data_IF_224953329341
#
_entry.id   IF_224953329341
#
_cell.length_a   1.000
_cell.length_b   1.000
_cell.length_c   1.000
_cell.angle_alpha   90.00
_cell.angle_beta   90.00
_cell.angle_gamma   90.00
#
_symmetry.space_group_name_H-M   'P 1'
#
loop_
_entity.id
_entity.type
_entity.pdbx_description
1 polymer ?
#
# COMPACT_ATOMS: atom_id res chain seq x y z
N UNK A 1 5.53 19.72 -19.58
CA UNK A 1 4.98 18.68 -18.74
C UNK A 1 3.49 19.53 -18.47
N UNK A 2 2.69 19.38 -18.13
CA UNK A 2 1.35 19.76 -17.95
C UNK A 2 0.37 19.10 -16.82
N UNK A 3 0.87 18.39 -16.15
CA UNK A 3 -0.15 17.43 -15.07
C UNK A 3 0.29 18.36 -14.00
N UNK A 4 1.09 19.29 -13.52
CA UNK A 4 1.36 19.91 -12.47
C UNK A 4 0.25 21.20 -11.97
N UNK A 5 -0.94 21.34 -13.48
CA UNK A 5 -1.21 22.79 -13.39
C UNK A 5 -2.42 22.04 -12.73
N UNK A 6 -3.16 21.12 -12.22
CA UNK A 6 -4.49 21.07 -11.38
C UNK A 6 -3.75 20.69 -9.87
N UNK A 7 -2.88 20.73 -9.61
CA UNK A 7 -2.33 21.45 -8.26
C UNK A 7 -3.37 21.15 -7.19
N UNK A 8 -3.79 21.21 -6.15
CA UNK A 8 -4.42 22.28 -4.85
C UNK A 8 -3.44 23.38 -4.95
N UNK A 9 -4.70 24.11 -4.90
CA UNK A 9 -4.40 25.44 -4.18
C UNK A 9 -4.02 25.41 -2.85
N UNK A 10 -4.94 24.68 -2.05
CA UNK A 10 -4.28 24.74 -0.51
C UNK A 10 -4.31 23.09 0.08
N UNK A 11 -3.04 22.65 0.16
CA UNK A 11 -3.44 21.04 0.25
C UNK A 11 -3.46 20.87 1.93
N UNK A 12 -4.01 21.67 2.66
CA UNK A 12 -4.95 21.50 4.20
C UNK A 12 -6.05 21.29 3.82
N UNK A 13 -7.01 20.43 4.72
CA UNK A 13 -8.11 20.49 4.88
C UNK A 13 -8.65 22.58 5.13
N UNK A 14 -9.35 22.61 5.26
CA UNK A 14 -10.19 24.02 5.47
C UNK A 14 -10.00 23.59 7.12
N UNK A 15 -9.76 24.87 7.74
CA UNK A 15 -10.13 25.01 9.23
C UNK A 15 -11.47 24.66 10.30
N UNK A 16 -12.77 24.99 9.13
CA UNK A 16 -13.84 24.92 9.22
C UNK A 16 -13.95 23.28 8.89
N UNK A 17 -13.15 22.64 8.29
CA UNK A 17 -13.49 21.03 8.12
C UNK A 17 -12.83 20.36 9.51
N UNK A 18 -11.75 20.88 10.01
CA UNK A 18 -11.01 20.14 11.07
C UNK A 18 -12.19 20.37 12.41
N UNK A 19 -12.37 21.68 12.56
CA UNK A 19 -13.15 22.39 13.62
C UNK A 19 -14.27 21.19 13.87
N UNK A 20 -15.06 20.87 13.00
CA UNK A 20 -16.27 20.13 12.34
C UNK A 20 -16.24 18.58 13.14
N UNK A 21 -14.66 18.16 12.74
CA UNK A 21 -14.27 16.82 13.23
C UNK A 21 -13.39 16.96 15.03
N UNK A 22 -13.18 18.10 15.03
CA UNK A 22 -12.92 18.91 16.50
C UNK A 22 -14.09 18.42 17.50
N UNK A 23 -15.39 18.97 16.86
CA UNK A 23 -15.93 19.25 18.08
C UNK A 23 -17.24 17.91 17.85
N UNK A 24 -17.22 17.35 16.55
CA UNK A 24 -18.15 16.07 16.60
C UNK A 24 -17.13 14.98 17.09
N UNK A 25 -16.37 14.77 16.63
CA UNK A 25 -15.82 13.54 16.85
C UNK A 25 -14.91 13.31 17.89
N UNK A 26 -13.72 14.08 18.44
CA UNK A 26 -13.09 14.03 19.04
C UNK A 26 -13.79 14.57 20.35
N UNK A 27 -14.66 15.58 20.49
CA UNK A 27 -15.59 16.14 21.30
C UNK A 27 -15.22 17.29 22.04
N UNK A 28 -14.24 18.10 21.59
CA UNK A 28 -13.81 19.84 21.59
C UNK A 28 -14.82 20.55 22.05
N UNK A 29 -14.69 20.97 23.14
CA UNK A 29 -15.90 22.36 23.28
C UNK A 29 -15.36 23.37 24.04
N UNK A 30 -14.05 23.38 24.69
CA UNK A 30 -13.48 24.71 25.20
C UNK A 30 -12.95 25.12 24.38
N UNK A 31 -13.46 26.45 24.76
CA UNK A 31 -12.66 27.77 23.54
C UNK A 31 -11.47 27.82 23.48
N UNK A 32 -10.90 27.78 25.04
CA UNK A 32 -9.04 27.90 25.07
C UNK A 32 -8.62 27.23 24.63
N UNK A 33 -9.29 25.76 24.48
CA UNK A 33 -8.69 24.75 23.27
C UNK A 33 -8.47 24.79 22.16
N UNK A 34 -10.15 25.37 21.78
CA UNK A 34 -9.96 25.42 20.38
C UNK A 34 -9.28 26.75 19.70
N UNK A 35 -9.42 27.60 20.51
CA UNK A 35 -8.33 28.39 20.22
C UNK A 35 -6.64 28.53 19.75
N UNK A 36 -6.25 27.48 20.51
CA UNK A 36 -5.18 27.18 20.86
C UNK A 36 -4.72 26.56 19.72
N UNK A 37 -5.74 25.50 18.90
CA UNK A 37 -5.41 24.30 17.96
C UNK A 37 -5.69 25.29 16.71
N UNK A 38 -6.75 26.49 16.73
CA UNK A 38 -6.55 27.24 15.58
C UNK A 38 -5.40 28.11 15.59
N UNK A 39 -4.53 28.11 16.64
CA UNK A 39 -3.17 29.04 16.31
C UNK A 39 -2.32 27.77 15.45
N UNK A 40 -2.26 26.69 16.43
CA UNK A 40 -1.42 25.57 15.83
C UNK A 40 -1.28 25.52 14.23
N UNK A 41 -3.20 25.48 13.66
CA UNK A 41 -3.21 25.04 12.81
C UNK A 41 -2.73 26.12 11.50
N UNK A 42 -2.72 27.58 11.74
CA UNK A 42 -2.09 28.64 11.12
C UNK A 42 -1.36 28.56 11.32
N UNK A 43 0.14 27.94 12.61
CA UNK A 43 1.53 28.12 12.42
C UNK A 43 1.85 27.01 11.23
N UNK A 44 1.26 25.91 11.62
CA UNK A 44 1.27 24.66 10.84
C UNK A 44 1.36 25.95 8.83
N UNK A 45 0.29 25.79 8.31
CA UNK A 45 0.13 26.91 7.25
C UNK A 45 0.98 27.55 6.61
N UNK A 46 1.47 28.94 7.82
CA UNK A 46 2.12 29.42 7.35
C UNK A 46 3.83 29.05 7.28
N UNK A 47 3.53 28.18 8.26
CA UNK A 47 5.22 27.18 7.50
C UNK A 47 5.49 26.42 6.17
N UNK A 48 4.34 26.22 6.10
CA UNK A 48 4.42 25.17 4.83
C UNK A 48 4.63 26.43 3.65
N UNK A 49 3.70 27.38 3.81
CA UNK A 49 4.20 28.79 2.86
C UNK A 49 5.34 29.28 2.66
N UNK A 50 6.16 29.30 4.18
CA UNK A 50 7.67 29.84 3.91
C UNK A 50 9.22 28.70 3.89
N UNK A 51 8.21 27.65 4.52
CA UNK A 51 9.38 26.58 3.80
C UNK A 51 8.92 25.61 3.08
N UNK A 52 7.96 25.04 2.28
CA UNK A 52 7.50 24.45 1.29
C UNK A 52 7.38 23.09 2.09
N UNK A 53 6.42 22.12 1.07
CA UNK A 53 5.54 21.19 2.16
C UNK A 53 6.43 20.05 2.33
N UNK A 54 7.28 19.70 2.16
CA UNK A 54 8.54 19.09 2.39
C UNK A 54 8.93 19.21 3.75
N UNK A 55 9.36 20.36 4.18
CA UNK A 55 9.66 20.95 5.53
C UNK A 55 8.52 20.74 6.69
N UNK A 56 7.81 21.27 6.00
CA UNK A 56 6.56 21.30 6.55
C UNK A 56 6.39 19.79 7.09
N UNK A 57 6.53 18.98 6.50
CA UNK A 57 5.73 17.64 6.84
C UNK A 57 6.83 17.19 7.57
N UNK A 58 8.01 17.22 7.61
CA UNK A 58 8.92 16.70 8.46
C UNK A 58 8.66 17.58 9.30
N UNK A 59 8.37 18.73 9.72
CA UNK A 59 8.42 19.18 11.02
C UNK A 59 7.66 18.77 11.51
N UNK A 60 6.41 18.61 10.97
CA UNK A 60 5.03 17.73 11.65
C UNK A 60 5.48 16.35 12.19
N UNK A 61 6.22 15.68 11.59
CA UNK A 61 6.89 14.54 12.04
C UNK A 61 7.22 14.63 12.93
N UNK A 62 8.31 15.43 12.73
CA UNK A 62 8.91 15.56 14.21
C UNK A 62 8.13 15.74 15.52
N UNK A 63 7.51 17.07 15.57
CA UNK A 63 6.36 17.04 16.82
C UNK A 63 5.77 16.15 17.01
N UNK A 64 4.78 15.54 15.87
CA UNK A 64 4.02 14.40 16.37
C UNK A 64 4.79 13.29 17.09
N UNK A 65 6.30 12.98 16.59
CA UNK A 65 6.85 11.70 17.30
C UNK A 65 7.71 12.58 18.92
N UNK A 66 7.71 13.74 18.87
CA UNK A 66 7.88 14.06 20.45
C UNK A 66 6.42 14.11 21.15
N UNK A 67 5.75 14.29 20.41
CA UNK A 67 4.31 13.78 21.94
C UNK A 67 4.35 12.94 21.67
N UNK A 68 4.13 11.86 21.27
CA UNK A 68 3.97 10.45 21.15
C UNK A 68 5.48 9.99 22.22
N UNK A 69 5.95 9.63 22.23
CA UNK A 69 7.11 9.54 23.10
C UNK A 69 6.39 9.91 24.45
N UNK A 70 6.58 11.31 24.40
CA UNK A 70 5.84 12.01 25.56
C UNK A 70 4.68 11.21 26.14
N UNK A 71 3.72 11.14 25.33
CA UNK A 71 2.35 10.03 25.66
C UNK A 71 2.59 8.78 26.05
N UNK A 72 3.49 8.36 25.47
CA UNK A 72 4.18 6.78 26.26
C UNK A 72 5.55 6.47 27.06
N UNK A 73 5.64 7.74 27.80
CA UNK A 73 6.78 8.12 29.14
C UNK A 73 7.94 8.04 28.59
N UNK A 74 8.18 7.95 27.23
CA UNK A 74 9.78 7.98 26.92
C UNK A 74 10.36 9.35 26.48
N UNK A 75 11.68 8.97 26.69
CA UNK A 75 12.53 10.11 26.66
C UNK A 75 12.26 11.31 25.34
N UNK A 76 12.73 12.51 25.74
CA UNK A 76 12.28 13.36 24.79
C UNK A 76 13.62 13.34 23.54
N UNK A 77 13.14 13.67 22.41
CA UNK A 77 13.63 13.82 21.44
C UNK A 77 15.21 14.63 21.65
N UNK A 78 16.33 14.20 20.87
CA UNK A 78 17.59 14.88 20.84
C UNK A 78 17.39 15.87 19.63
N UNK A 79 17.78 17.48 20.08
CA UNK A 79 18.14 18.02 19.39
C UNK A 79 17.26 18.09 17.82
N UNK A 80 15.53 17.84 17.74
CA UNK A 80 14.91 18.27 16.72
C UNK A 80 14.62 19.49 15.99
N UNK A 81 14.71 19.35 15.07
CA UNK A 81 14.71 21.09 14.06
C UNK A 81 13.08 21.49 14.55
N UNK A 82 12.90 21.81 15.46
CA UNK A 82 11.79 22.85 16.07
C UNK A 82 11.86 23.21 17.45
N UNK A 83 11.44 24.60 17.70
CA UNK A 83 11.74 25.22 19.59
C UNK A 83 11.08 24.62 19.84
N UNK A 84 11.31 23.84 21.26
CA UNK A 84 10.49 23.56 22.17
C UNK A 84 11.02 24.29 23.16
N UNK A 85 10.07 23.94 24.92
CA UNK A 85 10.46 24.18 26.06
C UNK A 85 11.97 22.69 26.72
N UNK A 86 11.88 23.22 27.74
CA UNK A 86 12.91 22.37 28.79
C UNK A 86 12.87 21.28 28.48
N UNK A 87 11.14 20.84 28.95
CA UNK A 87 11.10 19.21 28.77
C UNK A 87 10.46 18.99 27.85
N UNK A 88 10.89 19.58 26.31
CA UNK A 88 10.48 19.00 24.97
C UNK A 88 9.04 19.31 24.49
N UNK A 89 8.24 19.78 25.32
CA UNK A 89 7.15 20.48 24.71
C UNK A 89 7.45 21.47 23.71
N UNK A 90 6.70 21.35 22.27
CA UNK A 90 7.37 22.45 21.05
C UNK A 90 6.34 23.12 21.46
N UNK A 91 7.41 24.54 21.71
CA UNK A 91 6.33 25.90 21.46
C UNK A 91 5.64 26.59 20.60
N UNK A 92 5.29 25.69 19.36
CA UNK A 92 4.29 25.74 18.29
C UNK A 92 2.64 25.97 19.55
N UNK A 93 3.20 25.13 20.15
CA UNK A 93 1.56 24.94 21.29
C UNK A 93 1.67 26.01 21.93
N UNK A 94 0.38 26.50 22.33
CA UNK A 94 0.26 27.56 23.30
C UNK A 94 0.49 26.79 24.08
N UNK A 95 0.77 27.96 25.89
CA UNK A 95 0.56 27.59 27.04
C UNK A 95 -0.72 26.94 27.50
N UNK A 96 -1.40 27.07 27.29
CA UNK A 96 -2.86 26.50 27.54
C UNK A 96 -2.63 24.66 27.39
N UNK A 97 -2.53 24.94 25.76
CA UNK A 97 -2.44 23.06 25.24
C UNK A 97 -1.32 22.66 25.77
N UNK A 98 0.10 23.27 25.91
CA UNK A 98 1.20 22.59 26.74
C UNK A 98 0.68 22.14 27.92
N UNK A 99 0.16 22.91 28.89
CA UNK A 99 -0.33 22.24 30.19
C UNK A 99 -0.85 21.34 30.03
N UNK A 100 -2.22 21.60 29.04
CA UNK A 100 -3.21 20.24 29.08
C UNK A 100 -2.25 19.01 28.77
N UNK A 101 -1.48 19.14 28.20
CA UNK A 101 -0.23 17.75 27.45
C UNK A 101 0.15 17.76 28.61
N UNK A 102 0.96 18.56 29.12
CA UNK A 102 1.72 17.99 30.37
C UNK A 102 0.92 17.11 31.61
N UNK A 103 -0.26 17.82 31.68
CA UNK A 103 -1.19 16.82 32.23
C UNK A 103 -2.02 15.38 32.31
N UNK A 104 -1.38 15.21 30.99
CA UNK A 104 -1.67 14.30 30.17
C UNK A 104 -3.11 13.60 29.81
N UNK A 105 -3.70 14.76 29.81
CA UNK A 105 -5.29 14.62 29.25
C UNK A 105 -5.37 13.89 27.93
N UNK A 106 -5.68 13.26 27.72
CA UNK A 106 -5.65 12.24 25.89
C UNK A 106 -6.76 12.96 25.33
N UNK A 107 -7.71 13.70 25.58
CA UNK A 107 -8.30 14.44 24.54
C UNK A 107 -7.67 15.52 23.94
N UNK A 108 -6.70 16.23 24.83
CA UNK A 108 -6.06 17.63 24.02
C UNK A 108 -5.00 16.44 23.36
N UNK A 109 -4.54 15.61 23.54
CA UNK A 109 -3.73 14.61 22.48
C UNK A 109 -3.97 14.47 21.25
N UNK A 110 -5.64 13.90 21.42
CA UNK A 110 -6.30 13.30 20.09
C UNK A 110 -6.51 14.81 19.45
N UNK A 111 -6.54 16.10 19.78
CA UNK A 111 -7.23 17.42 19.69
C UNK A 111 -6.15 17.71 18.40
N UNK A 112 -4.82 17.64 19.29
CA UNK A 112 -3.18 18.19 18.87
C UNK A 112 -3.25 17.46 17.56
N UNK A 113 -3.39 16.11 17.62
CA UNK A 113 -2.79 14.80 16.56
C UNK A 113 -3.98 15.03 15.45
N UNK A 114 -5.29 15.57 15.64
CA UNK A 114 -5.94 15.61 14.54
C UNK A 114 -5.74 16.93 13.83
N UNK A 115 -5.31 18.41 14.26
CA UNK A 115 -4.68 19.26 13.36
C UNK A 115 -3.72 19.00 12.74
N UNK A 116 -2.54 18.09 13.58
CA UNK A 116 -1.39 17.90 12.89
C UNK A 116 -1.47 17.15 11.86
N UNK A 117 -2.64 16.06 11.78
CA UNK A 117 -2.87 15.07 11.11
C UNK A 117 -3.90 16.00 9.55
N UNK A 118 -3.92 16.91 9.69
CA UNK A 118 -5.00 17.75 8.76
C UNK A 118 -3.39 17.70 7.52
N UNK A 119 -2.76 17.51 7.63
CA UNK A 119 -1.46 18.04 7.05
C UNK A 119 -1.33 16.63 5.71
N UNK A 120 -1.81 15.79 6.41
CA UNK A 120 -1.26 14.35 5.39
C UNK A 120 -1.87 15.06 4.12
N UNK A 121 -2.78 15.48 3.86
CA UNK A 121 -3.12 15.43 2.53
C UNK A 121 -2.23 16.52 1.88
N UNK A 122 -1.26 16.82 2.44
CA UNK A 122 0.12 17.49 1.69
C UNK A 122 0.48 16.81 1.25
N UNK A 123 0.63 17.13 -0.38
CA UNK A 123 1.37 16.79 -1.59
C UNK A 123 2.67 16.95 -1.76
N UNK A 124 3.40 16.85 -0.88
CA UNK A 124 4.65 17.52 -1.19
C UNK A 124 4.97 18.04 -2.47
N UNK A 125 5.78 19.05 -2.48
CA UNK A 125 6.22 19.89 -3.41
C UNK A 125 6.93 19.29 -4.70
N UNK A 126 7.04 17.89 -4.77
CA UNK A 126 7.77 16.96 -5.70
C UNK A 126 6.89 16.31 -6.38
N UNK A 127 7.27 16.26 -7.52
CA UNK A 127 6.58 16.31 -8.86
C UNK A 127 6.44 14.58 -8.52
N UNK A 128 5.05 13.38 -8.76
CA UNK A 128 5.30 12.70 -8.72
C UNK A 128 6.24 11.66 -9.53
N UNK A 129 7.29 10.40 -8.75
CA UNK A 129 8.35 9.78 -9.11
C UNK A 129 7.17 8.47 -9.85
N UNK A 130 7.57 8.23 -10.98
CA UNK A 130 7.39 7.09 -11.00
C UNK A 130 8.18 6.03 -11.56
N UNK A 131 9.35 6.36 -11.81
CA UNK A 131 10.70 5.59 -11.95
C UNK A 131 10.74 4.60 -11.20
N UNK A 132 10.22 4.24 -10.04
CA UNK A 132 10.82 2.83 -9.03
C UNK A 132 9.69 1.61 -10.34
N UNK A 133 8.08 2.69 -10.36
CA UNK A 133 7.41 1.95 -11.01
C UNK A 133 7.80 1.30 -12.56
N UNK A 134 8.12 2.17 -13.36
CA UNK A 134 8.43 1.90 -14.45
C UNK A 134 9.97 0.99 -14.98
N UNK A 135 10.97 1.54 -13.84
CA UNK A 135 12.52 0.55 -13.92
C UNK A 135 12.14 -0.62 -14.38
N UNK A 136 12.46 -1.39 -15.44
CA UNK A 136 12.33 -3.00 -15.57
C UNK A 136 13.49 -3.56 -14.57
N UNK A 137 13.35 -4.74 -14.31
CA UNK A 137 13.85 -5.34 -13.22
C UNK A 137 15.04 -6.66 -14.11
N UNK A 138 16.55 -6.56 -13.24
CA UNK A 138 17.09 -7.64 -13.97
C UNK A 138 16.77 -8.85 -13.59
N UNK A 139 16.15 -9.18 -12.58
CA UNK A 139 15.78 -10.70 -12.25
C UNK A 139 15.29 -11.72 -13.23
N UNK A 140 15.94 -12.69 -13.41
CA UNK A 140 15.50 -13.86 -14.09
C UNK A 140 14.84 -15.10 -13.35
N UNK A 141 15.69 -15.24 -12.40
CA UNK A 141 15.35 -16.52 -11.91
C UNK A 141 16.42 -16.85 -10.43
N UNK A 142 16.06 -17.40 -9.08
CA UNK A 142 16.53 -17.55 -8.34
C UNK A 142 16.99 -19.31 -7.97
N UNK A 143 18.45 -19.34 -8.12
CA UNK A 143 18.33 -20.77 -7.69
C UNK A 143 17.57 -21.81 -6.87
N UNK A 144 17.63 -20.62 -5.73
CA UNK A 144 16.49 -20.98 -4.56
C UNK A 144 15.06 -21.37 -4.78
N UNK A 145 14.54 -21.83 -6.29
CA UNK A 145 13.29 -21.77 -6.43
C UNK A 145 13.28 -23.40 -6.43
N UNK A 146 14.09 -24.16 -6.64
CA UNK A 146 13.74 -25.54 -5.55
C UNK A 146 13.46 -25.76 -4.51
N UNK A 147 13.47 -24.58 -3.58
CA UNK A 147 13.05 -24.77 -2.24
C UNK A 147 11.63 -24.65 -1.80
N UNK A 148 10.59 -24.10 -3.24
CA UNK A 148 9.52 -23.83 -3.28
C UNK A 148 8.40 -25.14 -2.56
N UNK A 149 9.08 -26.30 -2.33
CA UNK A 149 8.37 -27.39 -2.21
C UNK A 149 8.40 -27.50 -0.83
N UNK A 150 9.75 -27.61 -0.22
CA UNK A 150 9.91 -27.36 0.94
C UNK A 150 9.07 -26.62 2.06
N UNK A 151 9.17 -25.22 1.34
CA UNK A 151 8.12 -24.09 1.75
C UNK A 151 6.48 -24.61 1.40
N UNK A 152 6.07 -25.03 0.97
CA UNK A 152 4.62 -25.48 0.44
C UNK A 152 4.70 -26.67 1.75
N UNK A 153 5.18 -27.11 1.82
CA UNK A 153 4.86 -28.63 2.67
C UNK A 153 5.21 -27.91 4.26
N UNK A 154 6.23 -26.85 4.02
CA UNK A 154 6.29 -26.50 5.59
C UNK A 154 5.13 -25.72 6.09
N UNK A 155 4.39 -25.16 5.63
CA UNK A 155 3.12 -24.51 5.79
C UNK A 155 1.87 -25.34 5.25
N UNK A 156 1.67 -26.00 4.48
CA UNK A 156 0.53 -27.38 4.42
C UNK A 156 -0.33 -26.79 3.35
N UNK A 157 0.72 -26.16 2.29
CA UNK A 157 -0.20 -25.06 1.28
C UNK A 157 -0.14 -25.92 -0.34
N UNK A 158 -1.56 -26.46 -0.16
CA UNK A 158 -1.92 -27.11 -1.30
C UNK A 158 -1.77 -26.08 -2.17
N UNK A 159 -2.17 -26.69 -3.61
CA UNK A 159 -2.59 -26.07 -5.01
C UNK A 159 -3.74 -25.77 -4.85
N UNK A 160 -4.01 -24.88 -5.38
CA UNK A 160 -5.28 -23.83 -5.31
C UNK A 160 -6.05 -23.93 -6.62
N UNK A 161 -7.12 -24.37 -6.83
CA UNK A 161 -8.02 -23.92 -7.48
C UNK A 161 -8.75 -22.67 -7.95
N UNK A 162 -9.11 -22.01 -8.60
CA UNK A 162 -10.35 -20.72 -8.26
C UNK A 162 -11.09 -20.32 -9.55
N UNK A 163 -12.37 -20.18 -9.71
CA UNK A 163 -13.23 -19.55 -10.80
C UNK A 163 -14.31 -18.63 -9.93
N UNK A 164 -14.70 -18.03 -10.75
CA UNK A 164 -15.35 -16.61 -10.39
C UNK A 164 -16.53 -17.63 -10.43
N UNK A 165 -17.33 -17.34 -9.07
CA UNK A 165 -18.41 -18.01 -9.18
C UNK A 165 -19.73 -16.57 -8.93
N UNK A 166 -19.32 -15.40 -8.35
CA UNK A 166 -19.96 -14.29 -8.03
C UNK A 166 -19.06 -12.89 -7.98
N UNK A 167 -19.84 -12.24 -9.13
CA UNK A 167 -19.69 -10.93 -9.34
C UNK A 167 -19.39 -10.48 -8.08
N UNK A 168 -18.35 -9.43 -7.68
CA UNK A 168 -18.56 -8.40 -6.60
C UNK A 168 -18.80 -7.27 -7.63
N UNK A 169 -19.72 -6.55 -5.77
CA UNK A 169 -20.66 -5.61 -5.90
C UNK A 169 -19.86 -3.88 -5.27
N UNK A 170 -18.85 -3.92 -6.08
CA UNK A 170 -17.94 -2.61 -5.68
C UNK A 170 -18.43 -1.51 -6.22
N UNK A 171 -18.12 0.07 -5.13
CA UNK A 171 -18.73 0.53 -5.73
C UNK A 171 -17.61 2.24 -5.48
N UNK A 172 -16.18 1.29 -5.23
CA UNK A 172 -14.94 1.67 -5.00
C UNK A 172 -14.60 1.98 -6.68
N UNK A 173 -13.75 3.15 -7.24
CA UNK A 173 -13.34 3.73 -7.95
C UNK A 173 -12.89 2.65 -8.90
N UNK A 174 -12.97 2.71 -10.52
CA UNK A 174 -12.55 2.21 -11.21
C UNK A 174 -12.06 2.65 -12.26
N UNK A 175 -11.45 2.42 -13.29
CA UNK A 175 -10.63 3.03 -14.62
C UNK A 175 -11.76 4.14 -15.04
N UNK A 176 -13.01 3.70 -15.28
CA UNK A 176 -13.79 4.81 -15.99
C UNK A 176 -14.67 5.56 -15.00
N UNK A 177 -14.99 5.18 -13.76
CA UNK A 177 -16.19 5.91 -12.37
C UNK A 177 -16.15 4.80 -12.00
N UNK A 178 -17.41 4.50 -11.21
CA UNK A 178 -17.72 3.56 -9.89
C UNK A 178 -17.80 2.48 -10.68
N UNK A 179 -16.77 1.19 -10.04
CA UNK A 179 -16.45 -0.26 -10.57
C UNK A 179 -17.89 -0.81 -11.22
N UNK A 180 -18.54 -0.60 -10.01
CA UNK A 180 -19.76 -1.62 -10.62
C UNK A 180 -20.96 -0.54 -11.86
N UNK A 181 -20.86 0.41 -12.01
CA UNK A 181 -21.60 1.15 -12.40
C UNK A 181 -20.77 1.61 -13.96
N UNK A 182 -19.96 1.78 -13.75
CA UNK A 182 -19.27 1.83 -15.16
C UNK A 182 -18.81 0.22 -15.81
N UNK A 183 -19.46 -0.73 -15.79
CA UNK A 183 -18.51 -1.92 -15.71
C UNK A 183 -18.45 -2.25 -17.21
N UNK A 184 -20.00 -1.47 -17.85
CA UNK A 184 -19.67 -1.48 -19.26
C UNK A 184 -18.78 -0.92 -19.84
N UNK A 185 -18.65 0.39 -19.42
CA UNK A 185 -17.14 1.30 -19.94
C UNK A 185 -16.22 0.67 -20.07
N UNK A 186 -15.77 -0.23 -18.33
CA UNK A 186 -14.26 -1.18 -18.56
C UNK A 186 -14.06 -1.72 -19.30
N UNK A 187 -15.44 -2.77 -19.82
CA UNK A 187 -15.77 -4.06 -20.61
C UNK A 187 -15.21 -3.50 -22.00
N UNK A 188 -15.67 -1.93 -22.08
CA UNK A 188 -15.66 -1.97 -23.73
C UNK A 188 -14.36 -1.12 -24.07
N UNK A 189 -13.74 -1.23 -22.87
CA UNK A 189 -11.90 -0.70 -22.67
C UNK A 189 -10.76 -1.86 -23.53
N UNK A 190 -11.41 -3.02 -22.54
CA UNK A 190 -10.73 -4.41 -23.22
C UNK A 190 -9.80 -4.72 -24.30
N UNK A 191 -9.17 -4.87 -24.16
CA UNK A 191 -8.23 -5.45 -25.34
C UNK A 191 -8.95 -7.27 -25.92
N UNK A 192 -8.97 -7.60 -27.25
CA UNK A 192 -9.23 -9.03 -27.06
C UNK A 192 -8.71 -9.88 -26.38
N UNK A 193 -6.98 -9.58 -26.08
CA UNK A 193 -6.34 -10.46 -25.24
C UNK A 193 -6.65 -10.20 -24.04
N UNK A 194 -7.21 -9.14 -23.57
CA UNK A 194 -7.58 -8.77 -22.26
C UNK A 194 -8.44 -10.01 -21.61
N UNK A 195 -9.55 -9.56 -22.89
CA UNK A 195 -10.52 -10.59 -22.39
C UNK A 195 -10.59 -12.22 -22.57
N UNK A 196 -9.58 -12.64 -23.43
CA UNK A 196 -9.42 -13.87 -23.28
C UNK A 196 -8.61 -14.10 -21.94
N UNK A 197 -7.74 -12.83 -21.65
CA UNK A 197 -7.29 -13.72 -19.98
C UNK A 197 -8.08 -13.90 -18.79
N UNK A 198 -9.23 -12.53 -19.44
CA UNK A 198 -9.82 -12.83 -18.33
C UNK A 198 -10.95 -14.01 -18.40
N UNK A 199 -11.00 -14.27 -19.21
CA UNK A 199 -12.26 -15.52 -19.72
C UNK A 199 -11.04 -16.85 -19.31
N UNK A 200 -10.16 -17.03 -19.56
CA UNK A 200 -9.47 -18.34 -18.98
C UNK A 200 -9.03 -18.50 -17.94
N UNK A 201 -8.67 -16.80 -17.41
CA UNK A 201 -7.85 -17.45 -15.42
C UNK A 201 -9.27 -17.49 -14.71
N UNK A 202 -10.61 -16.51 -14.83
CA UNK A 202 -11.69 -16.24 -14.67
C UNK A 202 -12.56 -18.10 -14.45
N UNK A 203 -12.57 -18.74 -15.20
CA UNK A 203 -13.05 -19.68 -15.42
C UNK A 203 -14.49 -20.01 -16.34
N UNK A 204 -15.44 -20.71 -16.29
CA UNK A 204 -16.39 -21.01 -17.38
C UNK A 204 -17.50 -20.08 -17.39
N UNK A 205 -17.98 -19.18 -16.33
CA UNK A 205 -18.86 -18.88 -16.11
C UNK A 205 -18.78 -17.19 -16.05
N UNK A 206 -17.55 -16.70 -15.85
CA UNK A 206 -17.26 -15.52 -16.27
C UNK A 206 -16.54 -15.11 -17.79
N UNK A 207 -16.15 -16.82 -19.03
CA UNK A 207 -15.98 -16.83 -19.80
C UNK A 207 -17.23 -16.40 -20.64
N UNK A 208 -18.46 -17.46 -20.35
CA UNK A 208 -19.95 -17.08 -20.85
C UNK A 208 -20.21 -15.70 -20.79
N UNK A 209 -19.99 -15.00 -19.65
CA UNK A 209 -20.54 -13.78 -19.81
C UNK A 209 -19.70 -12.83 -20.73
N UNK A 210 -18.32 -12.78 -20.89
CA UNK A 210 -17.31 -12.04 -21.68
C UNK A 210 -18.18 -12.18 -23.21
N UNK A 211 -18.44 -13.45 -23.62
CA UNK A 211 -18.46 -13.85 -24.91
C UNK A 211 -19.97 -13.11 -24.95
N UNK A 212 -21.15 -13.54 -24.04
CA UNK A 212 -22.10 -12.88 -24.46
C UNK A 212 -21.86 -11.35 -24.81
N UNK A 213 -21.43 -10.58 -23.98
CA UNK A 213 -20.94 -9.30 -23.65
C UNK A 213 -20.32 -8.90 -25.16
N UNK A 214 -19.84 -10.05 -25.45
CA UNK A 214 -18.98 -9.09 -27.21
C UNK A 214 -20.03 -10.10 -28.05
N UNK A 215 -20.89 -10.55 -28.11
CA UNK A 215 -22.21 -10.40 -28.84
C UNK A 215 -23.00 -9.02 -28.93
N UNK A 216 -23.16 -8.70 -27.70
CA UNK A 216 -24.22 -7.76 -27.67
C UNK A 216 -23.34 -6.55 -28.10
N UNK A 217 -21.89 -6.23 -27.50
CA UNK A 217 -21.46 -5.08 -28.17
C UNK A 217 -21.35 -5.01 -29.86
N UNK A 218 -21.58 -6.35 -30.83
CA UNK A 218 -21.45 -6.03 -32.38
C UNK A 218 -22.80 -6.04 -32.56
N UNK A 219 -23.80 -5.89 -31.80
CA UNK A 219 -25.17 -6.02 -31.99
C UNK A 219 -25.98 -4.45 -32.07
N UNK A 220 -25.36 -4.18 -31.44
CA UNK A 220 -25.53 -2.97 -31.03
C UNK A 220 -26.68 -2.74 -29.86
N UNK A 221 -26.55 -3.87 -28.69
CA UNK A 221 -27.62 -3.66 -27.98
C UNK A 221 -27.21 -2.79 -26.38
N UNK A 222 -25.77 -2.58 -26.45
CA UNK A 222 -25.06 -2.08 -25.34
C UNK A 222 -25.72 -0.66 -25.03
N UNK A 223 -25.68 -0.09 -26.63
CA UNK A 223 -26.43 0.90 -26.74
C UNK A 223 -27.75 1.29 -25.79
N UNK A 224 -28.67 0.48 -26.38
CA UNK A 224 -30.04 0.39 -26.37
C UNK A 224 -30.40 -0.04 -24.82
N UNK A 225 -29.61 -0.60 -24.19
CA UNK A 225 -29.75 -1.18 -22.80
C UNK A 225 -29.41 -0.31 -21.84
N UNK A 226 -28.27 0.65 -22.43
CA UNK A 226 -27.75 1.41 -21.14
C UNK A 226 -28.19 2.81 -21.61
N UNK A 227 -28.57 3.39 -20.99
CA UNK A 227 -29.21 4.79 -21.59
C UNK A 227 -27.70 5.65 -21.33
N UNK A 228 -27.26 5.83 -20.68
CA UNK A 228 -26.02 6.63 -20.04
C UNK A 228 -24.91 6.59 -20.99
N UNK A 229 -24.86 5.16 -21.75
CA UNK A 229 -24.11 4.90 -23.04
C UNK A 229 -23.42 6.38 -23.64
N UNK A 230 -24.31 7.09 -23.99
CA UNK A 230 -24.14 8.48 -24.68
C UNK A 230 -22.88 9.42 -24.20
N UNK A 231 -23.09 9.17 -22.65
CA UNK A 231 -22.69 9.99 -21.63
C UNK A 231 -21.20 9.76 -21.34
N UNK A 232 -20.40 8.11 -22.06
CA UNK A 232 -19.46 7.89 -21.96
C UNK A 232 -18.33 9.36 -22.33
N UNK A 233 -17.18 8.87 -21.97
CA UNK A 233 -15.70 9.79 -22.43
C UNK A 233 -15.55 9.14 -23.87
N UNK A 234 -14.83 9.64 -24.25
CA UNK A 234 -14.66 9.46 -26.07
C UNK A 234 -13.21 8.60 -25.47
N UNK A 235 -12.41 8.41 -24.96
CA UNK A 235 -11.19 7.94 -24.72
C UNK A 235 -11.45 6.55 -23.26
N UNK A 236 -11.73 5.72 -23.11
CA UNK A 236 -11.73 4.52 -22.18
C UNK A 236 -10.53 4.01 -22.08
N UNK A 237 -10.74 3.69 -20.51
CA UNK A 237 -9.06 3.29 -20.04
C UNK A 237 -9.62 2.08 -19.13
N UNK A 238 -8.45 0.70 -19.73
CA UNK A 238 -8.67 -0.10 -18.87
C UNK A 238 -8.39 -0.30 -17.68
N UNK A 239 -7.31 0.62 -17.43
CA UNK A 239 -6.36 0.78 -15.94
C UNK A 239 -6.18 2.52 -15.69
N UNK A 240 -6.03 2.80 -14.54
CA UNK A 240 -5.00 4.15 -14.08
C UNK A 240 -4.50 3.92 -13.44
N UNK A 241 -3.49 4.88 -12.85
CA UNK A 241 -3.13 5.59 -11.71
C UNK A 241 -3.37 6.27 -10.84
N UNK A 242 -3.28 5.94 -9.94
CA UNK A 242 -4.11 7.31 -8.86
C UNK A 242 -3.23 7.30 -8.04
N UNK A 243 -2.91 8.51 -7.42
CA UNK A 243 -1.74 8.98 -6.62
C UNK A 243 -2.64 9.53 -5.56
N UNK A 244 -2.55 8.83 -4.16
CA UNK A 244 -2.51 9.23 -3.10
C UNK A 244 -1.73 9.82 -1.47
N UNK A 245 -1.96 10.56 -1.25
CA UNK A 245 -1.08 11.65 -0.35
C UNK A 245 -0.71 10.25 0.68
N UNK A 246 0.58 9.96 1.30
CA UNK A 246 0.20 9.04 2.39
C UNK A 246 1.34 9.90 3.28
N UNK A 247 1.17 9.08 4.40
CA UNK A 247 1.99 10.34 6.13
C UNK A 247 3.25 10.83 5.20
N UNK A 248 3.49 12.27 5.63
CA UNK A 248 4.21 12.82 5.86
C UNK A 248 4.87 13.53 4.19
N UNK A 249 3.99 13.67 3.85
CA UNK A 249 3.88 14.60 2.47
C UNK A 249 4.21 13.31 0.98
N UNK A 250 4.31 12.02 1.85
CA UNK A 250 4.90 11.09 0.71
C UNK A 250 3.69 10.71 -0.06
N UNK A 251 3.47 10.01 -1.43
CA UNK A 251 2.68 10.00 -2.29
C UNK A 251 2.69 8.62 -2.64
N UNK A 252 1.26 7.58 -2.23
CA UNK A 252 1.66 6.25 -2.83
C UNK A 252 0.91 6.18 -4.51
N UNK A 253 1.13 5.34 -5.43
CA UNK A 253 0.69 5.35 -6.65
C UNK A 253 -0.01 3.61 -6.36
N UNK A 254 -1.82 3.99 -6.73
CA UNK A 254 -2.35 2.53 -7.13
C UNK A 254 -2.78 2.78 -8.16
N UNK A 255 -3.00 1.22 -8.96
CA UNK A 255 -3.48 0.88 -9.84
C UNK A 255 -5.01 0.47 -10.00
N UNK A 256 -5.60 1.44 -10.36
CA UNK A 256 -7.16 1.04 -10.67
C UNK A 256 -7.24 0.52 -11.64
N UNK A 257 -7.66 -0.82 -11.84
CA UNK A 257 -7.76 -1.78 -12.66
C UNK A 257 -9.70 -2.34 -13.10
N UNK A 258 -9.69 -2.45 -14.42
CA UNK A 258 -11.26 -2.43 -14.68
C UNK A 258 -12.21 -3.68 -14.11
N UNK A 259 -13.09 -3.50 -14.05
CA UNK A 259 -13.95 -4.44 -13.19
C UNK A 259 -13.83 -5.94 -13.76
N UNK A 260 -13.79 -6.19 -14.56
CA UNK A 260 -14.03 -7.52 -15.27
C UNK A 260 -12.25 -8.18 -14.93
N UNK A 261 -11.23 -7.20 -14.71
CA UNK A 261 -10.30 -8.21 -13.97
C UNK A 261 -10.00 -8.27 -13.10
N UNK A 262 -10.59 -7.35 -12.16
CA UNK A 262 -11.04 -7.42 -10.75
C UNK A 262 -11.82 -8.43 -10.06
N UNK A 263 -13.07 -8.58 -10.98
CA UNK A 263 -13.81 -9.94 -11.16
C UNK A 263 -12.81 -11.32 -11.14
N UNK A 264 -12.31 -11.25 -11.81
CA UNK A 264 -11.32 -12.34 -12.62
C UNK A 264 -10.27 -13.00 -11.29
N UNK A 265 -10.13 -11.42 -10.40
CA UNK A 265 -9.12 -11.91 -9.28
C UNK A 265 -9.27 -12.36 -8.30
N UNK A 266 -10.75 -11.82 -7.55
CA UNK A 266 -11.71 -12.17 -6.47
C UNK A 266 -10.90 -13.91 -5.83
N UNK A 267 -11.59 -14.44 -6.79
CA UNK A 267 -11.41 -15.73 -6.25
C UNK A 267 -10.22 -16.25 -5.76
N UNK A 268 -9.41 -15.77 -6.37
CA UNK A 268 -7.64 -16.24 -5.86
C UNK A 268 -7.33 -15.22 -5.02
N UNK A 269 -8.03 -14.17 -5.24
CA UNK A 269 -7.30 -13.17 -3.93
C UNK A 269 -7.98 -13.90 -2.74
N UNK A 270 -9.07 -14.55 -2.40
CA UNK A 270 -9.47 -15.29 -1.17
C UNK A 270 -8.90 -16.29 -1.17
N UNK A 271 -8.65 -17.16 -2.09
CA UNK A 271 -7.70 -18.39 -1.58
C UNK A 271 -6.38 -17.94 -1.28
N UNK A 272 -5.61 -16.88 -1.71
CA UNK A 272 -4.29 -16.86 -1.20
C UNK A 272 -4.25 -15.81 0.57
N UNK A 273 -5.18 -15.63 0.62
CA UNK A 273 -5.85 -15.35 2.14
C UNK A 273 -5.86 -16.00 3.14
N UNK A 274 -6.81 -16.99 2.53
CA UNK A 274 -6.45 -18.77 3.17
C UNK A 274 -5.06 -19.38 3.50
N UNK A 275 -4.44 -18.83 2.52
CA UNK A 275 -3.00 -19.89 2.09
C UNK A 275 -2.16 -18.83 3.39
N UNK A 276 -2.45 -17.53 4.05
CA UNK A 276 -2.08 -16.91 4.51
C UNK A 276 -1.86 -17.23 6.21
N UNK A 277 -2.93 -17.49 6.10
CA UNK A 277 -3.65 -17.74 7.39
C UNK A 277 -2.87 -18.76 7.95
N UNK A 278 -2.22 -19.81 7.32
CA UNK A 278 -1.92 -21.14 7.54
C UNK A 278 -0.58 -20.43 8.45
N UNK A 279 0.33 -19.57 7.57
CA UNK A 279 1.37 -19.25 7.96
C UNK A 279 2.02 -18.23 9.52
N UNK A 280 2.42 -19.35 10.17
CA UNK A 280 2.25 -18.68 11.61
C UNK A 280 2.76 -17.13 11.64
N UNK A 281 4.12 -16.59 11.45
CA UNK A 281 4.56 -15.72 11.36
C UNK A 281 3.79 -14.85 10.44
N UNK A 282 2.63 -15.00 9.67
CA UNK A 282 1.93 -13.90 9.05
C UNK A 282 0.98 -12.94 9.94
N UNK A 283 0.88 -11.40 10.09
CA UNK A 283 0.48 -11.20 10.56
C UNK A 283 -0.27 -10.31 9.73
N UNK A 284 -1.49 -10.64 8.82
CA UNK A 284 -2.13 -9.87 7.96
C UNK A 284 -3.26 -9.49 8.59
N UNK A 285 -3.93 -10.37 9.33
CA UNK A 285 -4.79 -10.48 10.17
C UNK A 285 -4.30 -10.22 11.60
N UNK A 286 -3.88 -9.49 12.24
CA UNK A 286 -3.45 -9.23 13.68
C UNK A 286 -3.34 -7.79 13.36
N UNK A 287 -3.95 -7.68 15.08
CA UNK A 287 -4.00 -6.28 15.48
C UNK A 287 -2.74 -5.71 16.33
N UNK A 288 -2.16 -6.80 16.37
CA UNK A 288 -0.96 -6.30 17.57
C UNK A 288 0.60 -5.74 16.75
N UNK A 289 1.22 -5.46 17.44
CA UNK A 289 2.70 -4.89 16.93
C UNK A 289 3.15 -5.88 16.06
N UNK A 290 4.20 -6.01 15.43
CA UNK A 290 4.93 -6.49 15.07
C UNK A 290 5.83 -7.82 16.39
N UNK A 291 6.77 -6.43 16.82
CA UNK A 291 7.15 -6.91 18.06
C UNK A 291 6.50 -7.31 19.20
N UNK A 292 5.47 -7.51 19.39
CA UNK A 292 4.78 -8.02 20.75
C UNK A 292 4.95 -9.34 21.01
N UNK A 293 4.85 -10.40 19.92
CA UNK A 293 4.51 -11.80 19.81
C UNK A 293 5.71 -12.97 19.89
N UNK A 294 7.10 -12.31 20.10
CA UNK A 294 7.82 -13.05 19.92
C UNK A 294 9.42 -12.27 20.04
N UNK A 295 9.85 -13.18 20.56
CA UNK A 295 11.37 -12.79 21.22
C UNK A 295 12.59 -13.17 20.23
N UNK A 296 14.02 -12.36 19.84
CA UNK A 296 14.72 -12.80 19.14
C UNK A 296 15.29 -14.22 19.89
N UNK A 297 15.92 -15.18 18.65
CA UNK A 297 16.58 -16.08 18.99
C UNK A 297 17.72 -15.96 20.22
N UNK A 298 18.21 -16.66 21.19
CA UNK A 298 19.37 -16.34 22.28
C UNK A 298 20.33 -15.92 21.72
N UNK A 299 20.59 -15.00 21.91
CA UNK A 299 22.06 -13.82 21.66
C UNK A 299 21.67 -12.98 20.26
N UNK A 300 20.73 -13.34 19.96
CA UNK A 300 20.25 -12.41 18.31
C UNK A 300 19.56 -11.27 18.87
N UNK A 301 19.26 -10.14 17.78
CA UNK A 301 18.76 -9.02 17.93
C UNK A 301 17.59 -9.39 17.31
N UNK A 302 16.75 -8.42 17.41
CA UNK A 302 15.68 -7.78 15.95
C UNK A 302 15.89 -7.09 15.29
N UNK A 303 15.48 -7.09 13.97
CA UNK A 303 16.05 -6.91 12.98
C UNK A 303 14.46 -6.22 12.10
N UNK A 304 13.92 -4.63 12.29
CA UNK A 304 13.07 -4.49 11.05
C UNK A 304 14.30 -4.21 10.10
N UNK A 305 13.57 -4.40 8.72
CA UNK A 305 13.54 -4.00 7.49
C UNK A 305 12.74 -3.07 6.95
N UNK A 306 12.76 -1.88 6.69
CA UNK A 306 12.00 -1.05 5.89
C UNK A 306 12.12 -1.20 4.30
N UNK A 307 11.75 -1.82 3.23
CA UNK A 307 11.69 -2.06 1.68
C UNK A 307 11.34 -0.56 1.34
N UNK A 308 12.09 -0.38 -0.15
CA UNK A 308 11.96 0.61 -1.12
C UNK A 308 10.81 0.52 -1.57
N UNK A 309 9.77 0.74 -1.86
CA UNK A 309 8.89 0.69 -2.98
C UNK A 309 8.77 -0.56 -2.99
N UNK A 310 8.31 -1.71 -2.59
CA UNK A 310 7.90 -2.90 -2.04
C UNK A 310 7.48 -3.64 -3.55
N UNK A 311 6.36 -3.45 -3.54
CA UNK A 311 5.21 -3.74 -4.64
C UNK A 311 5.61 -3.19 -6.11
N UNK A 312 5.90 -1.87 -6.05
CA UNK A 312 6.72 -1.68 -7.48
C UNK A 312 8.10 -2.39 -8.00
N UNK A 313 8.95 -2.75 -6.98
CA UNK A 313 9.88 -3.19 -7.25
C UNK A 313 10.13 -4.80 -7.08
N UNK A 314 9.28 -5.56 -6.56
CA UNK A 314 9.91 -7.04 -6.14
C UNK A 314 9.08 -7.83 -7.39
N UNK A 315 10.15 -8.32 -7.99
CA UNK A 315 9.60 -8.95 -9.52
C UNK A 315 8.37 -9.93 -9.76
N UNK A 316 7.43 -9.24 -10.51
CA UNK A 316 6.44 -9.96 -10.63
C UNK A 316 6.91 -11.32 -11.46
N UNK A 317 7.73 -11.64 -12.06
CA UNK A 317 8.55 -12.77 -12.66
C UNK A 317 8.88 -13.60 -11.76
N UNK A 318 9.41 -13.33 -10.48
CA UNK A 318 9.38 -14.43 -9.32
C UNK A 318 8.17 -14.66 -8.61
N UNK A 319 7.51 -13.59 -8.55
CA UNK A 319 5.24 -14.21 -8.26
C UNK A 319 5.22 -15.39 -8.87
N UNK A 320 5.24 -14.85 -10.30
CA UNK A 320 4.82 -15.85 -11.20
C UNK A 320 5.31 -17.64 -10.78
N UNK A 321 6.76 -17.64 -10.72
CA UNK A 321 7.44 -18.61 -10.48
C UNK A 321 7.33 -19.49 -9.04
N UNK A 322 6.75 -19.00 -8.24
CA UNK A 322 6.35 -19.16 -7.10
C UNK A 322 4.12 -19.65 -7.50
N UNK A 323 3.79 -18.82 -7.75
CA UNK A 323 2.49 -19.34 -7.86
C UNK A 323 2.14 -19.90 -9.07
N UNK A 324 3.57 -20.27 -9.41
CA UNK A 324 3.26 -21.56 -10.78
C UNK A 324 3.15 -23.13 -10.32
N UNK A 325 3.69 -22.90 -9.02
CA UNK A 325 3.53 -24.69 -8.20
C UNK A 325 2.30 -24.70 -7.21
N UNK A 326 1.16 -23.43 -7.30
CA UNK A 326 0.10 -23.13 -6.75
C UNK A 326 -0.95 -23.16 -7.14
N UNK A 327 -0.87 -22.45 -8.42
CA UNK A 327 -2.02 -22.74 -9.67
C UNK A 327 -2.13 -23.23 -11.00
N UNK A 328 -0.49 -23.35 -11.12
CA UNK A 328 -0.13 -24.12 -12.20
C UNK A 328 0.41 -22.39 -13.47
N UNK A 329 1.80 -23.24 -14.01
CA UNK A 329 2.08 -22.29 -14.65
C UNK A 329 1.36 -21.42 -16.11
N UNK A 330 0.42 -22.35 -16.42
CA UNK A 330 -0.63 -21.52 -17.18
C UNK A 330 -1.23 -20.07 -16.74
N UNK A 331 -2.00 -20.64 -15.74
CA UNK A 331 -2.45 -19.60 -14.57
C UNK A 331 -1.58 -18.72 -13.97
N UNK A 332 -0.47 -18.97 -13.60
CA UNK A 332 0.66 -17.79 -13.16
C UNK A 332 0.78 -17.19 -14.29
N UNK A 333 0.97 -17.92 -15.42
CA UNK A 333 1.50 -16.96 -16.74
C UNK A 333 0.66 -15.64 -16.72
N UNK A 334 -0.87 -16.35 -17.29
CA UNK A 334 -2.02 -15.28 -17.25
C UNK A 334 -2.28 -14.06 -15.75
N UNK A 335 -1.66 -14.49 -15.05
CA UNK A 335 -2.16 -13.46 -13.75
C UNK A 335 -1.06 -12.66 -13.80
N UNK A 336 0.31 -12.93 -14.32
CA UNK A 336 1.45 -12.00 -14.71
C UNK A 336 1.24 -10.83 -15.77
N UNK A 337 0.54 -11.32 -16.96
CA UNK A 337 0.46 -10.93 -18.19
C UNK A 337 -0.98 -9.80 -17.98
N UNK A 338 -1.95 -9.97 -17.51
CA UNK A 338 -3.14 -9.35 -17.18
C UNK A 338 -2.80 -8.45 -16.25
N UNK A 339 -1.65 -8.59 -15.09
CA UNK A 339 -1.81 -7.65 -14.59
C UNK A 339 -0.57 -6.36 -15.02
N UNK A 340 0.18 -6.99 -15.77
CA UNK A 340 1.50 -5.92 -15.99
C UNK A 340 1.26 -5.95 -17.40
N UNK A 341 1.30 -6.40 -18.00
CA UNK A 341 1.23 -6.32 -19.96
C UNK A 341 0.11 -5.14 -20.20
N UNK A 342 -0.22 -3.87 -19.42
CA UNK A 342 -0.81 -3.42 -19.92
C UNK A 342 -0.89 -1.89 -19.85
N UNK A 343 -1.01 -0.67 -20.18
CA UNK A 343 -0.88 0.39 -20.24
C UNK A 343 -1.33 1.06 -19.18
N UNK A 344 -1.63 1.54 -17.84
CA UNK A 344 -1.94 2.71 -16.72
C UNK A 344 -2.23 3.88 -17.06
N UNK A 345 -2.86 4.60 -17.11
CA UNK A 345 -2.79 6.37 -17.91
C UNK A 345 -2.40 7.10 -16.08
N UNK A 346 -1.90 8.07 -16.53
CA UNK A 346 -1.74 8.94 -15.87
C UNK A 346 -1.62 10.07 -16.06
N UNK A 347 -2.49 10.94 -15.73
CA UNK A 347 -2.77 11.93 -16.74
C UNK A 347 -2.82 11.86 -18.41
N UNK A 348 -1.72 12.38 -19.14
CA UNK A 348 -1.60 12.25 -20.44
C UNK A 348 -0.53 11.45 -20.97
N UNK A 349 -0.28 10.88 -19.88
CA UNK A 349 1.07 9.51 -19.90
C UNK A 349 0.38 7.86 -19.72
N UNK A 350 0.94 7.65 -20.61
CA UNK A 350 0.74 6.27 -20.64
C UNK A 350 2.01 5.45 -19.37
N UNK A 351 1.89 4.97 -18.80
CA UNK A 351 2.91 4.02 -17.87
C UNK A 351 2.71 2.39 -17.64
N UNK A 352 3.87 1.65 -18.20
CA UNK A 352 3.58 0.13 -17.66
C UNK A 352 4.34 -0.31 -16.62
N UNK A 353 4.11 -1.04 -15.80
CA UNK A 353 5.22 -1.60 -14.77
C UNK A 353 6.10 -2.62 -15.16
N UNK A 354 7.32 -1.94 -14.58
CA UNK A 354 9.01 -2.78 -15.32
C UNK A 354 9.06 -4.13 -14.14
N UNK A 355 8.98 -3.84 -13.29
CA UNK A 355 9.17 -5.07 -12.38
C UNK A 355 8.36 -5.32 -11.48
N UNK A 356 7.73 -4.92 -11.16
CA UNK A 356 7.01 -4.99 -9.98
C UNK A 356 4.91 -5.29 -10.79
N UNK A 357 4.24 -4.87 -9.64
CA UNK A 357 2.42 -5.35 -9.94
C UNK A 357 1.96 -3.93 -9.20
N UNK A 358 0.71 -4.03 -9.71
CA UNK A 358 -0.20 -2.70 -9.40
C UNK A 358 -0.72 -2.88 -7.71
N UNK A 359 -0.10 -1.77 -7.22
CA UNK A 359 -0.63 -2.01 -5.78
C UNK A 359 -2.50 -1.56 -6.25
N UNK A 360 -3.40 -2.31 -5.41
CA UNK A 360 -4.95 -2.15 -5.68
C UNK A 360 -5.26 -3.43 -6.62
N UNK A 361 -4.66 -3.96 -7.10
CA UNK A 361 -4.94 -5.23 -8.18
C UNK A 361 -5.50 -5.95 -6.67
N UNK A 362 -6.74 -6.58 -6.74
CA UNK A 362 -7.04 -7.62 -6.16
C UNK A 362 -6.32 -8.88 -5.95
N UNK A 363 -5.48 -9.58 -5.09
CA UNK A 363 -4.84 -10.79 -5.22
C UNK A 363 -3.70 -9.73 -5.00
N UNK A 364 -3.22 -9.06 -5.28
CA UNK A 364 -1.55 -8.78 -5.37
C UNK A 364 -0.95 -8.21 -3.62
N UNK A 365 -1.59 -8.11 -2.51
CA UNK A 365 -1.37 -7.96 -1.34
C UNK A 365 -1.04 -9.29 -1.20
N UNK A 366 -1.98 -10.22 -1.32
CA UNK A 366 -1.55 -11.39 -0.61
C UNK A 366 -0.47 -12.10 -1.48
N UNK A 367 -0.49 -12.13 -2.57
CA UNK A 367 0.38 -12.96 -3.51
C UNK A 367 1.96 -11.91 -3.09
N UNK A 368 1.86 -11.29 -3.54
CA UNK A 368 3.60 -10.25 -2.67
C UNK A 368 3.43 -10.97 -0.95
N UNK A 369 3.01 -10.69 -0.36
CA UNK A 369 2.98 -11.39 1.25
C UNK A 369 3.28 -12.57 1.10
N UNK A 370 2.52 -13.48 0.66
CA UNK A 370 2.96 -14.96 0.46
C UNK A 370 4.35 -15.18 -0.31
N UNK A 371 4.63 -14.54 -1.35
CA UNK A 371 5.94 -14.09 -2.32
C UNK A 371 7.32 -13.98 -1.10
N UNK A 372 7.52 -12.91 -0.30
CA UNK A 372 7.98 -11.94 0.90
C UNK A 372 7.98 -13.16 1.79
N UNK A 373 7.17 -14.17 2.49
CA UNK A 373 7.12 -15.09 3.31
C UNK A 373 8.43 -16.46 2.53
N UNK A 374 8.14 -16.51 1.58
CA UNK A 374 8.98 -17.43 0.55
C UNK A 374 10.29 -16.63 0.58
N UNK A 375 10.81 -15.83 0.35
CA UNK A 375 11.80 -15.12 0.51
C UNK A 375 12.84 -15.18 2.41
N UNK A 376 11.70 -15.18 3.31
CA UNK A 376 12.39 -15.01 4.43
C UNK A 376 12.46 -17.04 4.64
N UNK A 377 11.69 -17.95 4.24
CA UNK A 377 12.21 -19.25 4.13
C UNK A 377 13.59 -19.63 3.19
N UNK A 378 13.68 -18.95 1.78
CA UNK A 378 15.31 -19.42 1.62
C UNK A 378 16.41 -18.55 2.21
N UNK A 379 16.07 -17.61 3.05
CA UNK A 379 17.08 -16.85 3.85
C UNK A 379 17.62 -17.46 4.85
N UNK A 380 16.54 -18.08 5.55
CA UNK A 380 16.42 -19.31 6.84
C UNK A 380 17.41 -19.85 6.25
N UNK A 381 17.02 -21.05 5.17
CA UNK A 381 17.82 -22.06 4.26
C UNK A 381 18.79 -21.72 3.68
N UNK A 382 19.36 -20.84 4.14
CA UNK A 382 20.93 -19.97 3.29
C UNK A 382 21.76 -19.97 4.95
N UNK A 383 21.50 -19.46 5.75
CA UNK A 383 21.60 -19.43 7.42
C UNK A 383 21.79 -20.92 7.63
N UNK A 384 21.35 -22.18 6.75
CA UNK A 384 21.23 -22.81 7.82
C UNK A 384 20.10 -23.64 8.31
N UNK A 385 19.52 -23.08 8.75
CA UNK A 385 18.08 -23.03 9.55
C UNK A 385 17.18 -23.96 8.73
N UNK A 386 16.67 -24.60 9.55
CA UNK A 386 15.43 -25.59 9.09
C UNK A 386 14.26 -25.10 9.33
N UNK A 387 14.46 -24.22 10.86
CA UNK A 387 12.72 -23.66 11.04
C UNK A 387 13.28 -22.03 11.46
N UNK A 388 12.50 -21.11 10.89
CA UNK A 388 12.92 -20.06 11.22
C UNK A 388 11.75 -18.84 10.84
N UNK A 389 10.81 -19.75 12.22
CA UNK A 389 9.66 -18.80 12.59
C UNK A 389 10.02 -17.74 13.08
N UNK A 390 11.44 -17.15 13.45
CA UNK A 390 11.29 -16.38 14.24
C UNK A 390 11.26 -14.83 13.58
N UNK A 391 10.36 -14.48 13.12
CA UNK A 391 9.91 -13.69 11.96
C UNK A 391 8.49 -13.10 12.20
N UNK A 392 8.09 -11.81 12.14
CA UNK A 392 6.48 -11.71 11.83
C UNK A 392 6.69 -10.64 10.12
N UNK A 393 5.61 -10.78 9.82
CA UNK A 393 5.48 -10.06 8.36
C UNK A 393 4.24 -9.66 8.24
N UNK A 394 3.75 -8.44 8.10
CA UNK A 394 2.59 -8.02 7.29
C UNK A 394 3.20 -7.18 6.43
N UNK A 395 2.76 -7.39 5.06
CA UNK A 395 2.47 -6.86 3.80
C UNK A 395 4.14 -6.82 3.76
N UNK A 396 4.81 -5.53 3.45
CA UNK A 396 6.29 -5.50 3.47
C UNK A 396 6.67 -4.50 4.76
N UNK A 397 5.87 -5.04 5.40
CA UNK A 397 6.74 -4.84 7.19
C UNK A 397 7.17 -6.31 7.81
N UNK A 398 8.53 -5.91 8.28
CA UNK A 398 9.15 -7.22 8.62
C UNK A 398 10.04 -7.09 9.35
N UNK A 399 10.01 -8.19 10.78
CA UNK A 399 10.76 -8.36 11.66
C UNK A 399 11.38 -9.40 11.50
N UNK A 400 12.42 -9.70 11.60
CA UNK A 400 13.65 -11.03 12.16
C UNK A 400 13.73 -11.31 13.20
N UNK A 401 14.49 -12.29 13.76
CA UNK A 401 14.95 -12.50 15.30
C UNK A 401 16.03 -12.97 15.39
N UNK A 402 16.80 -13.35 14.23
CA UNK A 402 17.79 -13.83 13.61
C UNK A 402 18.39 -13.46 12.98
N UNK A 403 20.02 -12.96 13.21
CA UNK A 403 21.48 -12.27 13.18
C UNK A 403 21.18 -12.41 11.53
N UNK A 404 21.39 -13.89 11.23
CA UNK A 404 22.06 -14.81 9.97
C UNK A 404 21.37 -14.40 9.13
N UNK A 405 19.98 -14.80 9.33
CA UNK A 405 18.89 -14.88 8.15
C UNK A 405 18.33 -13.52 8.50
N UNK A 406 18.31 -12.53 9.30
CA UNK A 406 18.42 -11.20 8.59
C UNK A 406 19.59 -10.67 7.52
N UNK A 407 20.51 -11.70 7.84
CA UNK A 407 21.82 -11.15 6.58
C UNK A 407 21.59 -11.06 5.50
N UNK A 408 20.94 -13.20 5.58
CA UNK A 408 20.39 -13.83 4.56
C UNK A 408 19.54 -13.00 3.52
N UNK A 409 18.53 -12.69 4.34
CA UNK A 409 17.12 -11.69 4.03
C UNK A 409 17.60 -10.70 2.79
N UNK A 410 18.91 -9.55 3.41
CA UNK A 410 19.13 -8.15 3.04
C UNK A 410 19.95 -8.75 2.05
N UNK A 411 20.62 -10.13 1.80
CA UNK A 411 21.04 -9.94 0.69
C UNK A 411 20.25 -10.56 -0.62
N UNK A 412 19.37 -11.33 -0.63
CA UNK A 412 18.69 -12.11 -0.91
C UNK A 412 17.46 -10.46 -1.51
N UNK A 413 17.22 -9.63 -0.93
CA UNK A 413 16.33 -8.36 -1.24
C UNK A 413 17.38 -7.89 -2.45
N UNK A 414 18.48 -7.54 -2.20
CA UNK A 414 19.81 -7.12 -3.04
C UNK A 414 20.07 -7.67 -4.24
N UNK A 415 19.86 -9.16 -4.44
CA UNK A 415 19.81 -9.86 -5.64
C UNK A 415 18.54 -9.92 -6.71
N UNK A 416 17.34 -10.04 -6.11
CA UNK A 416 16.03 -9.84 -6.56
C UNK A 416 15.77 -8.46 -7.43
N UNK A 417 16.69 -7.19 -6.77
CA UNK A 417 16.24 -6.18 -7.31
C UNK A 417 15.61 -5.36 -6.73
N UNK A 418 15.41 -4.91 -4.88
CA UNK A 418 14.09 -4.62 -4.01
C UNK A 418 15.64 -3.93 -3.04
N UNK A 419 15.33 -2.39 -3.28
CA UNK A 419 15.92 -1.73 -2.37
C UNK A 419 15.37 -1.62 -0.87
N UNK A 420 16.42 -1.45 0.42
CA UNK A 420 15.73 -1.18 1.69
C UNK A 420 16.63 0.10 2.40
N UNK A 421 15.79 0.62 3.31
CA UNK A 421 16.34 1.80 3.87
C UNK A 421 17.55 1.74 4.92
N UNK A 422 18.56 1.73 4.69
CA UNK A 422 19.69 1.73 5.78
C UNK A 422 19.06 2.44 6.52
N UNK A 423 18.78 3.65 7.15
CA UNK A 423 18.08 4.30 7.87
C UNK A 423 17.23 4.28 8.82
N UNK A 424 16.09 3.48 7.88
CA UNK A 424 15.06 3.09 8.78
C UNK A 424 14.94 1.76 9.16
N UNK A 425 16.17 0.99 8.63
CA UNK A 425 16.08 -0.46 9.40
C UNK A 425 16.83 -0.61 10.64
N UNK A 426 16.61 -0.83 11.41
CA UNK A 426 16.48 -1.24 12.88
C UNK A 426 17.05 -2.17 13.53
N UNK A 427 18.19 -2.32 14.38
CA UNK A 427 18.58 -3.23 14.49
C UNK A 427 18.47 -2.74 16.48
N UNK A 428 17.58 -3.70 16.98
CA UNK A 428 17.54 -4.00 18.63
C UNK A 428 17.15 -5.08 19.39
N UNK A 429 17.68 -5.39 20.45
CA UNK A 429 17.70 -6.27 21.81
C UNK A 429 16.54 -6.54 21.95
#
# INVERSE_FOLDING_TARGET
MKEIKNKPKNPFLEWNQILWVLKNFVGVTDPEMLKGLRLLYKAIVSYNETRGPVXCSDRIKLIRLELTRRLAGQDKLERPDFARCRDGMPKVLTPYLRNKLRSKDLGAYQAVFTVLTSTRSILGGKPVDTLPLEKESSYKSLPDLALIDGFMSKWNIKPIDFAXEQFHMSVKAGPNGPALNTSLHDFLALTPRQKQLVSELGGPQLAMVVRHLDIXKGSGLIERLCPSFHKMPKTLSSAKLSVKPDREAKSRIFGILDYWTQTCLKPLHLELFKVLKRIGPDKTFAQTSLLTEFRPDEGHSYHSVDLSSATDRFPILLQEQVLSRLIGPNKASQXRELLTDREFQLGNRSIRYGAGQPMGALSSXAAFTLCHHFIVYVAARRANLLHXDNYRLLGDDIVIGNDEVAYQYKKLLIEIGVEYSPHKTITSN
#
